data_IF_630699585023
#
_entry.id   IF_630699585023
#
_cell.length_a   1.000
_cell.length_b   1.000
_cell.length_c   1.000
_cell.angle_alpha   90.00
_cell.angle_beta   90.00
_cell.angle_gamma   90.00
#
_symmetry.space_group_name_H-M   'P 1'
#
loop_
_entity.id
_entity.type
_entity.pdbx_description
1 polymer ?
#
# COMPACT_ATOMS: atom_id res chain seq x y z
N UNK A 1 3.28 12.43 -13.87
CA UNK A 1 3.83 12.47 -12.49
C UNK A 1 2.44 11.59 -11.87
N UNK A 2 2.88 10.89 -11.55
CA UNK A 2 1.82 9.81 -10.26
C UNK A 2 1.31 10.71 -9.60
N UNK A 3 -0.25 10.29 -9.02
CA UNK A 3 -0.52 10.75 -8.11
C UNK A 3 -2.23 9.57 -7.07
N UNK A 4 -2.27 10.53 -6.06
CA UNK A 4 -3.53 9.43 -5.23
C UNK A 4 -4.96 10.06 -6.19
N UNK A 5 -5.50 9.19 -5.79
CA UNK A 5 -7.00 9.40 -6.30
C UNK A 5 -7.82 8.78 -5.07
N UNK A 6 -8.56 9.93 -4.20
CA UNK A 6 -9.46 9.76 -3.39
C UNK A 6 -11.16 9.23 -3.70
N UNK A 7 -11.45 8.26 -3.43
CA UNK A 7 -12.97 7.82 -4.23
C UNK A 7 -13.63 7.24 -2.82
N UNK A 8 -14.88 8.09 -2.78
CA UNK A 8 -15.72 8.11 -1.96
C UNK A 8 -16.80 6.96 -2.57
N UNK A 9 -17.32 5.84 -1.49
CA UNK A 9 -18.20 4.21 -1.61
C UNK A 9 -19.02 4.70 -0.67
N UNK A 10 -19.60 3.76 -1.11
CA UNK A 10 -20.78 3.56 -0.61
C UNK A 10 -21.25 3.79 1.17
N UNK A 11 -19.70 3.31 2.39
CA UNK A 11 -19.45 2.86 3.42
C UNK A 11 -18.69 4.60 3.78
N UNK A 12 -17.55 4.80 2.93
CA UNK A 12 -16.92 6.05 3.19
C UNK A 12 -15.88 6.55 2.19
N UNK A 13 -14.78 6.53 2.47
CA UNK A 13 -13.54 7.00 1.45
C UNK A 13 -12.55 5.84 1.33
N UNK A 14 -11.86 5.63 0.24
CA UNK A 14 -10.76 4.82 -0.31
C UNK A 14 -9.83 5.69 -0.80
N UNK A 15 -8.76 5.29 -1.33
CA UNK A 15 -7.65 5.42 -2.23
C UNK A 15 -7.43 4.61 -3.33
N UNK A 16 -6.70 5.37 -4.73
CA UNK A 16 -5.80 4.48 -5.25
C UNK A 16 -4.72 5.05 -5.63
N UNK A 17 -3.62 4.54 -6.14
CA UNK A 17 -2.25 5.16 -6.48
C UNK A 17 -2.01 5.21 -7.95
N UNK A 18 -2.39 6.30 -9.04
CA UNK A 18 -1.63 6.46 -10.18
C UNK A 18 -0.49 6.49 -10.47
N UNK A 19 -0.08 5.75 -11.59
CA UNK A 19 1.30 6.25 -12.29
C UNK A 19 1.22 7.47 -13.22
N UNK A 20 2.23 7.46 -13.75
CA UNK A 20 2.16 8.83 -14.70
C UNK A 20 1.17 8.62 -16.15
N UNK A 21 1.35 7.18 -16.55
CA UNK A 21 0.63 6.73 -17.32
C UNK A 21 -0.31 6.57 -17.22
N UNK A 22 -1.31 6.71 -15.97
CA UNK A 22 -2.59 6.32 -15.34
C UNK A 22 -3.29 5.31 -15.15
N UNK A 23 -2.43 4.16 -14.82
CA UNK A 23 -2.67 3.13 -13.79
C UNK A 23 -2.35 3.19 -13.16
N UNK A 24 -3.63 2.14 -12.39
CA UNK A 24 -3.54 1.97 -11.41
C UNK A 24 -2.19 0.53 -10.46
N UNK A 25 -1.29 1.37 -9.54
CA UNK A 25 -0.83 0.91 -8.83
C UNK A 25 -0.46 0.52 -7.90
N UNK A 26 -1.28 0.95 -6.94
CA UNK A 26 -1.59 0.43 -5.58
C UNK A 26 -3.39 0.99 -5.44
N UNK A 27 -4.11 0.27 -4.22
CA UNK A 27 -5.18 0.34 -3.58
C UNK A 27 -4.83 0.37 -2.26
N UNK A 28 -5.32 1.70 -1.74
CA UNK A 28 -5.62 1.44 -0.09
C UNK A 28 -5.97 0.38 0.67
N UNK A 29 -5.60 -0.02 1.30
CA UNK A 29 -6.06 -1.25 2.40
C UNK A 29 -7.52 -1.25 2.96
N UNK A 30 -7.94 -0.16 3.23
CA UNK A 30 -9.40 -0.16 3.94
C UNK A 30 -10.20 0.75 3.45
N UNK A 31 -11.16 0.73 4.03
CA UNK A 31 -12.25 2.23 4.04
C UNK A 31 -12.43 3.25 4.74
N UNK A 32 -12.41 4.15 4.87
CA UNK A 32 -12.44 5.03 5.97
C UNK A 32 -13.56 5.79 6.08
N UNK A 33 -14.23 5.88 7.36
CA UNK A 33 -15.25 7.04 7.59
C UNK A 33 -15.19 8.47 7.56
N UNK A 34 -14.08 8.75 7.32
CA UNK A 34 -13.81 10.13 6.83
C UNK A 34 -12.92 10.55 5.87
N UNK A 35 -13.07 11.99 5.40
CA UNK A 35 -11.96 11.85 4.45
C UNK A 35 -10.92 12.57 4.67
N UNK A 36 -10.77 13.04 6.20
CA UNK A 36 -9.32 13.05 6.73
C UNK A 36 -9.14 11.90 7.23
N UNK A 37 -9.28 10.76 7.84
CA UNK A 37 -8.76 9.29 7.95
C UNK A 37 -7.63 9.10 6.82
N UNK A 38 -8.80 9.32 5.40
CA UNK A 38 -8.31 8.65 4.44
C UNK A 38 -6.90 9.48 4.20
N UNK A 39 -7.03 10.94 3.92
CA UNK A 39 -5.43 12.28 3.13
C UNK A 39 -4.51 11.37 5.05
N UNK A 40 -4.68 11.14 5.86
CA UNK A 40 -3.85 11.38 6.84
C UNK A 40 -3.10 9.29 6.56
N UNK A 41 -4.16 8.71 6.23
CA UNK A 41 -3.03 7.45 5.30
C UNK A 41 -2.56 7.41 4.32
N UNK A 42 -2.94 8.81 3.57
CA UNK A 42 -2.17 8.81 2.09
C UNK A 42 -0.93 9.58 2.72
N UNK A 43 -0.72 9.97 3.50
CA UNK A 43 0.36 10.64 4.24
C UNK A 43 1.36 9.95 5.08
N UNK A 44 1.02 8.82 5.64
CA UNK A 44 1.57 7.85 6.52
C UNK A 44 2.38 6.84 4.83
N UNK A 45 1.10 6.47 3.73
CA UNK A 45 2.03 5.64 3.05
C UNK A 45 3.36 6.57 2.36
N UNK A 46 2.63 8.00 1.82
CA UNK A 46 4.05 8.24 1.12
C UNK A 46 5.05 8.79 2.18
N UNK A 47 5.15 8.60 3.94
CA UNK A 47 6.35 8.58 4.08
C UNK A 47 7.07 7.74 4.56
N UNK A 48 6.32 6.47 4.06
CA UNK A 48 6.56 4.76 4.21
C UNK A 48 7.10 4.48 3.12
N UNK A 49 6.60 4.70 1.47
CA UNK A 49 7.17 4.10 0.60
C UNK A 49 8.66 4.63 0.78
N UNK A 50 8.97 5.53 1.47
CA UNK A 50 10.17 6.79 0.82
C UNK A 50 11.27 6.14 1.68
N UNK A 51 10.47 5.27 2.72
CA UNK A 51 11.75 4.80 3.81
C UNK A 51 11.63 2.93 3.97
N UNK A 52 10.91 2.71 2.81
CA UNK A 52 10.64 1.09 3.32
C UNK A 52 11.46 0.03 2.55
N UNK A 53 11.96 -1.00 3.38
CA UNK A 53 12.91 -1.85 2.63
C UNK A 53 11.95 -3.06 1.74
N UNK A 54 12.65 -3.84 0.66
CA UNK A 54 12.18 -5.09 0.15
C UNK A 54 12.06 -6.15 0.70
N UNK A 55 11.36 -6.86 1.07
CA UNK A 55 11.15 -8.10 1.69
C UNK A 55 10.13 -8.94 0.34
N UNK A 56 11.22 -10.18 0.10
CA UNK A 56 10.43 -10.82 -1.09
C UNK A 56 10.41 -12.16 -0.51
N UNK A 57 8.92 -12.37 -0.31
CA UNK A 57 8.86 -13.67 0.32
C UNK A 57 8.03 -15.04 -0.36
N UNK A 58 8.77 -14.48 -1.84
CA UNK A 58 8.49 -15.73 -3.01
C UNK A 58 9.46 -16.28 -2.95
N UNK A 59 10.82 -16.06 -2.56
CA UNK A 59 12.07 -17.16 -2.35
C UNK A 59 12.40 -17.59 -0.93
N UNK A 60 13.19 -18.78 -0.97
CA UNK A 60 13.06 -20.02 0.55
C UNK A 60 14.13 -19.14 0.85
N UNK A 61 13.70 -18.68 2.51
CA UNK A 61 14.72 -18.54 3.07
C UNK A 61 15.00 -16.98 3.40
N UNK A 62 13.88 -15.92 2.86
CA UNK A 62 13.98 -14.40 2.78
C UNK A 62 14.41 -14.01 3.85
N UNK A 63 15.14 -12.56 4.28
CA UNK A 63 15.23 -12.09 5.03
C UNK A 63 13.93 -11.14 5.27
N UNK A 64 13.71 -11.44 7.38
CA UNK A 64 13.15 -10.74 7.10
C UNK A 64 13.03 -8.71 7.70
N UNK A 65 12.89 -8.31 6.78
CA UNK A 65 13.03 -6.81 7.30
C UNK A 65 11.77 -6.26 8.10
N UNK A 66 12.54 -4.94 9.04
CA UNK A 66 11.83 -4.19 9.80
C UNK A 66 10.55 -2.78 9.16
N UNK A 67 9.73 -2.32 9.73
CA UNK A 67 8.83 -1.50 9.29
C UNK A 67 9.27 -0.32 8.99
N UNK A 68 9.24 0.67 7.80
CA UNK A 68 8.25 0.19 6.92
C UNK A 68 8.73 -1.04 5.73
N UNK A 69 8.30 -1.55 5.21
CA UNK A 69 8.70 -2.12 4.13
C UNK A 69 7.63 -2.87 3.33
N UNK A 70 7.97 -3.03 1.90
CA UNK A 70 7.21 -3.96 0.74
C UNK A 70 7.48 -5.34 1.10
N UNK A 71 6.19 -6.14 1.10
CA UNK A 71 6.38 -7.52 1.22
C UNK A 71 5.93 -7.72 -0.39
N UNK A 72 6.51 -8.91 -0.88
CA UNK A 72 6.68 -8.94 -2.44
C UNK A 72 6.32 -10.45 -1.98
N UNK A 73 5.16 -11.24 -2.39
CA UNK A 73 4.11 -12.47 -2.14
C UNK A 73 3.63 -12.90 -2.99
N UNK A 74 2.77 -14.09 -2.92
CA UNK A 74 2.21 -15.03 -3.90
C UNK A 74 0.92 -15.12 -3.52
N UNK A 75 -0.48 -14.90 -4.23
CA UNK A 75 -1.42 -14.82 -3.22
C UNK A 75 -2.01 -15.93 -3.34
N UNK A 76 -3.23 -15.96 -2.71
CA UNK A 76 -4.02 -17.57 -2.67
C UNK A 76 -4.25 -18.10 -4.39
N UNK A 77 -4.26 -17.38 -5.57
CA UNK A 77 -4.01 -17.78 -6.32
C UNK A 77 -2.70 -18.25 -7.67
N UNK A 78 -1.99 -17.46 -6.55
CA UNK A 78 -0.71 -17.77 -7.62
C UNK A 78 -0.14 -16.27 -8.38
N UNK A 79 -0.79 -15.34 -7.78
CA UNK A 79 -0.41 -13.97 -8.42
C UNK A 79 0.66 -13.22 -7.57
N UNK A 80 1.55 -12.87 -8.08
CA UNK A 80 2.62 -12.02 -7.78
C UNK A 80 1.71 -10.71 -7.11
N UNK A 81 2.34 -9.95 -5.77
CA UNK A 81 1.29 -9.19 -5.26
C UNK A 81 1.97 -9.03 -4.38
N UNK A 82 2.07 -7.16 -3.84
CA UNK A 82 2.80 -6.89 -2.85
C UNK A 82 1.49 -5.80 -1.66
N UNK A 83 2.69 -5.44 -0.96
CA UNK A 83 1.87 -4.66 0.36
C UNK A 83 2.80 -3.81 0.79
N UNK A 84 2.27 -2.66 1.38
CA UNK A 84 3.50 -1.68 1.92
C UNK A 84 3.36 -1.79 3.80
N UNK A 85 3.98 -2.45 4.47
CA UNK A 85 3.49 -2.24 6.02
C UNK A 85 4.40 -1.41 6.15
N UNK A 86 3.26 -0.14 6.89
CA UNK A 86 3.94 1.10 7.73
C UNK A 86 4.45 1.04 8.98
N UNK A 87 5.06 1.64 9.69
CA UNK A 87 5.90 1.63 10.92
C UNK A 87 5.05 1.27 11.80
N UNK A 88 3.73 1.32 11.74
CA UNK A 88 2.88 0.93 12.53
C UNK A 88 2.88 -0.81 12.69
N UNK A 89 3.22 -1.46 11.34
CA UNK A 89 3.13 -2.96 11.34
C UNK A 89 1.50 -2.85 10.87
N UNK A 90 0.70 -1.91 10.32
CA UNK A 90 -0.29 -1.87 9.43
C UNK A 90 -0.23 -1.94 7.84
N UNK A 91 -1.03 -3.16 7.14
CA UNK A 91 -0.78 -2.94 5.81
C UNK A 91 -1.74 -1.83 4.90
#
# INVERSE_FOLDING_TARGET
>A
MGKFVIKKTNTGYTFSLKAGNGEVICTGGEVFNTLASCQNSIESVRKSAAAANIEDQTVEGYEKQVHPKFEIYLDKKGEFRFRLKARNGEP
#
